data_IF_223258950634
#
_entry.id   IF_223258950634
#
_cell.length_a   1.000
_cell.length_b   1.000
_cell.length_c   1.000
_cell.angle_alpha   90.00
_cell.angle_beta   90.00
_cell.angle_gamma   90.00
#
_symmetry.space_group_name_H-M   'P 1'
#
loop_
_entity.id
_entity.type
_entity.pdbx_description
1 polymer ?
#
# COMPACT_ATOMS: atom_id res chain seq x y z
N UNK A 1 7.87 22.82 -1.89
CA UNK A 1 7.59 21.25 -2.34
C UNK A 1 6.46 21.46 -2.11
N UNK A 2 5.30 21.08 -3.05
CA UNK A 2 3.83 21.20 -3.17
C UNK A 2 3.59 19.87 -4.20
N UNK A 3 3.01 19.37 -2.82
CA UNK A 3 2.10 17.52 -3.62
C UNK A 3 0.67 18.54 -4.34
N UNK A 4 0.50 18.29 -5.91
CA UNK A 4 -0.38 18.24 -6.28
C UNK A 4 -0.61 17.16 -7.43
N UNK A 5 -1.84 16.78 -7.21
CA UNK A 5 -2.34 14.86 -8.20
C UNK A 5 -1.54 14.40 -8.69
N UNK A 6 -0.88 13.73 -7.40
CA UNK A 6 -0.41 12.45 -7.29
C UNK A 6 0.94 12.56 -8.06
N UNK A 7 1.74 13.41 -8.29
CA UNK A 7 2.96 13.68 -8.97
C UNK A 7 4.13 14.96 -7.97
N UNK A 8 5.34 14.37 -7.48
CA UNK A 8 6.32 14.93 -7.43
C UNK A 8 6.78 16.05 -8.36
N UNK A 9 6.58 17.42 -8.78
CA UNK A 9 6.82 18.16 -9.39
C UNK A 9 8.60 19.08 -9.01
N UNK A 10 8.87 18.94 -9.74
CA UNK A 10 10.27 19.46 -9.15
C UNK A 10 10.33 21.05 -9.95
N UNK A 11 10.68 22.13 -8.74
CA UNK A 11 10.46 23.12 -9.23
C UNK A 11 11.61 24.06 -10.23
N UNK A 12 12.71 23.42 -10.75
CA UNK A 12 13.60 23.47 -11.49
C UNK A 12 13.10 23.43 -12.83
N UNK A 13 13.22 24.38 -13.31
CA UNK A 13 13.02 24.81 -14.94
C UNK A 13 12.78 24.09 -15.60
N UNK A 14 12.01 22.74 -16.10
CA UNK A 14 12.40 21.50 -17.48
C UNK A 14 13.09 22.11 -18.42
N UNK A 15 14.33 21.75 -18.85
CA UNK A 15 15.00 21.48 -19.84
C UNK A 15 14.99 20.17 -21.05
N UNK A 16 14.40 20.85 -21.95
CA UNK A 16 14.28 19.56 -22.71
C UNK A 16 15.98 18.59 -23.35
N UNK A 17 15.48 17.27 -22.68
CA UNK A 17 16.93 17.13 -23.10
C UNK A 17 18.27 16.63 -21.75
N UNK A 18 17.23 16.76 -20.35
CA UNK A 18 18.31 16.40 -19.07
C UNK A 18 17.23 15.37 -18.91
N UNK A 19 18.18 14.40 -18.36
CA UNK A 19 17.58 13.23 -17.48
C UNK A 19 17.70 13.26 -16.07
N UNK A 20 16.20 13.21 -15.65
CA UNK A 20 15.86 13.30 -14.13
C UNK A 20 16.16 12.64 -13.22
N UNK A 21 17.34 12.17 -12.31
CA UNK A 21 17.64 11.41 -11.71
C UNK A 21 17.44 11.35 -10.49
N UNK A 22 16.36 10.57 -9.92
CA UNK A 22 15.84 10.79 -8.50
C UNK A 22 16.99 10.51 -7.85
N UNK A 23 17.45 11.38 -6.45
CA UNK A 23 18.08 11.02 -5.67
C UNK A 23 17.34 10.00 -4.81
N UNK A 24 17.88 9.14 -3.72
CA UNK A 24 17.81 8.48 -2.55
C UNK A 24 16.45 8.86 -2.02
N UNK A 25 16.62 10.11 -1.30
CA UNK A 25 15.62 11.09 -0.40
C UNK A 25 14.36 11.25 -1.48
N UNK A 26 14.45 11.32 -2.70
CA UNK A 26 13.53 11.43 -3.82
C UNK A 26 12.69 10.04 -3.64
N UNK A 27 13.15 9.04 -3.42
CA UNK A 27 12.38 7.81 -3.41
C UNK A 27 11.86 7.39 -1.53
N UNK A 28 12.56 7.89 -0.74
CA UNK A 28 11.78 7.41 0.76
C UNK A 28 10.34 8.62 0.86
N UNK A 29 10.96 10.05 0.49
CA UNK A 29 10.16 10.57 0.27
C UNK A 29 8.67 10.17 -0.65
N UNK A 30 8.57 9.40 -1.52
CA UNK A 30 7.73 8.94 -2.48
C UNK A 30 7.13 7.63 -1.33
N UNK A 31 7.95 6.71 -1.15
CA UNK A 31 7.10 5.39 -0.25
C UNK A 31 6.82 6.07 0.85
N UNK A 32 7.27 7.49 1.73
CA UNK A 32 6.50 7.74 2.71
C UNK A 32 5.08 8.24 2.26
N UNK A 33 4.79 8.61 1.44
CA UNK A 33 3.52 9.25 0.79
C UNK A 33 3.41 8.57 0.32
N UNK A 34 3.34 7.46 -0.43
CA UNK A 34 2.44 6.00 -0.68
C UNK A 34 2.20 5.14 0.61
N UNK A 35 2.61 5.09 1.44
CA UNK A 35 2.76 4.84 2.93
C UNK A 35 1.32 5.52 3.69
N UNK A 36 1.46 6.31 3.44
CA UNK A 36 0.35 7.23 4.18
C UNK A 36 -0.85 7.47 3.53
N UNK A 37 -0.68 7.91 2.36
CA UNK A 37 -2.18 7.41 1.54
C UNK A 37 -2.76 5.69 1.60
N UNK A 38 -1.85 4.78 1.90
CA UNK A 38 -2.25 3.27 2.35
C UNK A 38 -2.69 3.15 3.59
N UNK A 39 -2.45 4.01 4.31
CA UNK A 39 -2.83 4.11 6.13
C UNK A 39 -4.41 4.60 5.84
N UNK A 40 -4.13 5.86 4.97
CA UNK A 40 -5.96 6.47 4.76
C UNK A 40 -6.96 5.70 4.12
N UNK A 41 -6.19 5.14 2.85
CA UNK A 41 -7.11 4.60 2.16
C UNK A 41 -7.87 2.96 3.27
N UNK A 42 -7.23 2.72 4.02
CA UNK A 42 -7.63 1.28 4.75
C UNK A 42 -8.29 2.06 5.45
N UNK A 43 -8.20 2.70 6.36
CA UNK A 43 -8.92 3.18 7.47
C UNK A 43 -10.22 3.51 6.96
N UNK A 44 -10.29 4.26 5.69
CA UNK A 44 -12.01 4.97 5.36
C UNK A 44 -12.50 3.70 4.84
N UNK A 45 -11.78 2.56 3.71
CA UNK A 45 -12.43 1.73 3.29
C UNK A 45 -12.81 0.55 4.46
N UNK A 46 -12.53 0.46 5.67
CA UNK A 46 -12.45 -0.41 6.56
C UNK A 46 -13.87 0.21 7.54
N UNK A 47 -14.28 1.57 7.36
CA UNK A 47 -15.49 2.11 8.36
C UNK A 47 -16.39 1.88 7.05
N UNK A 48 -16.05 2.03 5.67
CA UNK A 48 -17.06 1.92 4.66
C UNK A 48 -17.67 -0.19 4.49
N UNK A 49 -16.69 -0.48 4.90
CA UNK A 49 -16.72 -2.12 4.93
C UNK A 49 -18.22 -2.78 5.67
N UNK A 50 -17.44 -1.76 7.45
CA UNK A 50 -18.80 -2.45 8.10
C UNK A 50 -19.79 -1.66 7.88
N UNK A 51 -20.00 -0.61 7.46
CA UNK A 51 -21.28 -0.15 7.09
C UNK A 51 -21.74 -0.60 6.05
N UNK A 52 -21.53 -1.22 5.49
CA UNK A 52 -21.89 -1.72 4.49
C UNK A 52 -22.84 -3.33 4.90
N UNK A 53 -22.03 -3.72 5.45
CA UNK A 53 -21.59 -5.49 6.34
C UNK A 53 -21.90 -5.04 7.90
N UNK A 54 -22.56 -5.04 8.76
CA UNK A 54 -22.76 -5.06 10.20
C UNK A 54 -22.29 -6.59 10.97
N UNK A 55 -22.59 -7.41 10.07
CA UNK A 55 -21.96 -8.35 10.65
C UNK A 55 -20.67 -8.38 10.70
N UNK A 56 -19.55 -7.88 9.83
CA UNK A 56 -18.12 -7.41 9.88
C UNK A 56 -17.57 -6.82 10.90
N UNK A 57 -17.19 -7.13 11.24
CA UNK A 57 -16.06 -5.68 12.91
C UNK A 57 -15.10 -5.51 12.08
N UNK A 58 -14.52 -4.07 12.02
CA UNK A 58 -13.46 -4.11 11.35
C UNK A 58 -12.10 -3.25 12.82
N UNK A 59 -10.98 -3.74 12.73
CA UNK A 59 -9.84 -2.84 13.80
C UNK A 59 -9.08 -2.12 12.49
N UNK A 60 -8.44 -0.78 12.63
CA UNK A 60 -7.61 -0.43 12.34
C UNK A 60 -6.65 0.36 13.67
N UNK A 61 -5.38 0.23 13.16
CA UNK A 61 -3.92 0.41 14.68
C UNK A 61 -3.08 0.85 13.93
N UNK A 62 -2.72 2.30 13.93
CA UNK A 62 -1.44 3.28 13.80
C UNK A 62 -0.22 3.04 14.84
N UNK A 63 0.40 2.15 14.61
CA UNK A 63 1.47 1.74 15.46
C UNK A 63 2.15 2.66 15.95
N UNK A 64 3.03 3.18 14.93
CA UNK A 64 3.84 4.38 15.18
C UNK A 64 3.93 5.13 13.54
N UNK A 65 4.10 6.20 13.26
CA UNK A 65 4.21 7.05 11.75
C UNK A 65 4.69 6.12 10.32
N UNK A 66 5.15 4.48 11.11
CA UNK A 66 5.98 3.82 10.05
C UNK A 66 4.91 2.74 9.80
N UNK A 67 4.37 2.36 10.53
CA UNK A 67 3.56 1.02 11.00
C UNK A 67 2.05 1.29 10.98
N UNK A 68 1.18 0.70 10.81
CA UNK A 68 -0.25 0.47 10.79
C UNK A 68 -0.60 -1.35 10.66
N UNK A 69 -1.28 -1.40 11.22
CA UNK A 69 -2.03 -2.92 11.68
C UNK A 69 -3.62 -2.77 11.12
N UNK A 70 -4.07 -3.65 10.17
CA UNK A 70 -5.96 -3.97 9.92
C UNK A 70 -6.39 -5.21 10.52
N UNK A 71 -7.61 -5.48 10.76
CA UNK A 71 -8.22 -6.91 11.13
C UNK A 71 -9.67 -6.48 10.55
N UNK A 72 -10.21 -7.48 9.78
CA UNK A 72 -11.53 -7.95 9.94
C UNK A 72 -11.95 -9.24 10.23
N UNK A 73 -13.01 -9.19 11.17
CA UNK A 73 -13.47 -10.32 12.61
C UNK A 73 -15.07 -10.31 11.30
N UNK A 74 -15.10 -11.92 11.72
CA UNK A 74 -16.59 -12.24 11.00
C UNK A 74 -17.16 -13.01 12.61
N UNK A 75 -18.25 -12.61 13.48
CA UNK A 75 -18.86 -13.54 14.32
C UNK A 75 -17.91 -13.67 15.24
N UNK A 76 -16.88 -12.62 15.36
CA UNK A 76 -15.91 -12.31 16.20
C UNK A 76 -14.45 -13.60 16.01
N UNK A 77 -14.46 -13.51 14.93
CA UNK A 77 -13.22 -14.66 14.38
C UNK A 77 -12.66 -14.25 13.59
N UNK A 78 -11.19 -13.78 13.54
CA UNK A 78 -10.18 -13.21 12.45
C UNK A 78 -10.63 -13.86 11.12
N UNK A 79 -10.80 -13.38 10.39
CA UNK A 79 -11.44 -13.67 9.01
C UNK A 79 -10.07 -13.41 8.17
N UNK A 80 -9.78 -12.23 8.19
CA UNK A 80 -8.31 -11.69 7.13
C UNK A 80 -7.39 -10.23 8.72
N UNK A 81 -6.14 -10.49 8.74
CA UNK A 81 -5.33 -9.60 9.12
C UNK A 81 -4.14 -9.10 8.33
N UNK A 82 -3.64 -7.77 8.71
CA UNK A 82 -2.25 -7.72 7.69
C UNK A 82 -1.09 -6.64 8.54
N UNK A 83 -0.28 -6.26 8.80
CA UNK A 83 0.50 -5.31 8.91
C UNK A 83 1.43 -4.29 7.64
N UNK A 84 1.51 -3.49 7.87
CA UNK A 84 1.72 -2.32 6.91
C UNK A 84 2.86 -1.48 7.26
N UNK A 85 3.94 -1.77 6.82
CA UNK A 85 5.00 -0.96 7.11
C UNK A 85 6.01 -0.18 6.07
N UNK A 86 6.86 0.78 6.36
CA UNK A 86 7.84 1.34 5.76
C UNK A 86 9.49 1.19 6.37
N UNK A 87 10.38 1.18 5.70
CA UNK A 87 11.83 1.63 6.57
C UNK A 87 12.53 0.60 5.63
N UNK A 88 14.04 0.82 6.40
CA UNK A 88 15.01 0.07 6.24
C UNK A 88 15.98 0.02 4.60
N UNK A 89 15.11 -0.39 3.55
CA UNK A 89 15.23 -0.28 2.25
C UNK A 89 14.25 -0.02 1.52
N UNK A 90 13.87 1.52 1.40
CA UNK A 90 13.46 2.38 0.44
C UNK A 90 11.70 1.15 -0.12
N UNK A 91 11.38 0.82 0.58
CA UNK A 91 10.18 -0.20 0.34
C UNK A 91 8.60 -0.47 1.20
N UNK A 92 7.61 -0.57 1.07
CA UNK A 92 6.41 -1.06 2.14
C UNK A 92 6.58 -2.68 1.98
N UNK A 93 6.33 -2.58 2.92
CA UNK A 93 6.45 -4.37 3.60
C UNK A 93 4.95 -4.40 4.05
N UNK A 94 3.95 -5.60 3.39
CA UNK A 94 3.06 -6.16 3.55
C UNK A 94 3.05 -7.40 4.20
N UNK A 95 2.45 -7.87 5.24
CA UNK A 95 2.23 -9.50 5.60
C UNK A 95 0.99 -9.36 6.01
N UNK A 96 0.47 -10.75 5.47
CA UNK A 96 -0.87 -10.95 5.84
C UNK A 96 -0.77 -11.94 7.14
N UNK A 97 -1.48 -11.99 8.41
CA UNK A 97 -1.79 -12.63 9.17
C UNK A 97 -3.63 -13.45 8.64
N UNK A 98 -3.30 -14.54 8.75
CA UNK A 98 -4.78 -15.47 8.02
C UNK A 98 -4.91 -16.75 8.77
N UNK A 99 -6.01 -16.61 9.22
CA UNK A 99 -6.62 -17.79 9.50
C UNK A 99 -6.97 -18.97 8.97
N UNK A 100 -6.53 -18.94 7.37
CA UNK A 100 -6.75 -20.09 6.02
C UNK A 100 -5.76 -20.61 6.29
N UNK A 101 -5.98 -22.29 5.87
CA UNK A 101 -4.98 -22.69 5.44
C UNK A 101 -3.19 -22.41 4.85
N UNK A 102 -3.68 -21.24 4.26
CA UNK A 102 -2.89 -20.93 2.90
C UNK A 102 -1.18 -20.20 3.82
N UNK A 103 -1.64 -19.85 4.62
CA UNK A 103 -1.00 -19.14 5.72
C UNK A 103 -0.52 -17.86 5.20
N UNK A 104 0.71 -16.97 6.35
CA UNK A 104 1.14 -15.81 5.84
C UNK A 104 1.53 -15.39 4.53
N UNK A 105 1.46 -14.67 3.99
CA UNK A 105 2.28 -14.11 2.91
C UNK A 105 2.07 -12.72 3.03
N UNK A 106 3.78 -12.74 2.89
CA UNK A 106 4.89 -11.08 2.32
C UNK A 106 5.05 -10.57 1.31
N UNK A 107 4.55 -9.24 0.90
CA UNK A 107 5.11 -8.70 -0.24
C UNK A 107 6.09 -7.29 0.05
N UNK A 108 6.61 -6.79 -1.13
CA UNK A 108 7.26 -5.81 -0.98
C UNK A 108 7.14 -4.72 -1.86
N UNK A 109 6.54 -3.35 -1.70
CA UNK A 109 6.35 -2.67 -2.73
C UNK A 109 7.64 -1.33 -2.87
N UNK A 110 8.64 -1.57 -3.61
CA UNK A 110 9.71 -1.01 -3.78
C UNK A 110 9.49 0.28 -4.83
N UNK A 111 10.43 1.62 -4.58
CA UNK A 111 10.10 2.52 -5.61
C UNK A 111 11.29 2.49 -6.89
N UNK A 112 10.62 2.83 -8.16
CA UNK A 112 11.32 2.29 -9.15
C UNK A 112 11.05 3.42 -9.80
N UNK A 113 12.04 3.58 -11.30
CA UNK A 113 12.52 4.98 -11.42
C UNK A 113 12.27 4.51 -13.08
N UNK A 114 11.24 4.95 -14.38
CA UNK A 114 11.24 5.68 -15.39
C UNK A 114 10.93 6.50 -16.11
N UNK A 115 11.63 6.91 -17.09
CA UNK A 115 11.76 7.99 -18.34
C UNK A 115 11.14 9.11 -17.35
N UNK A 116 12.10 8.86 -15.90
CA UNK A 116 12.04 10.47 -15.24
C UNK A 116 10.62 10.52 -14.15
N UNK A 117 10.20 9.43 -13.76
CA UNK A 117 8.99 9.08 -13.13
C UNK A 117 9.45 7.80 -12.18
N UNK A 118 8.94 8.79 -11.09
CA UNK A 118 8.76 6.86 -9.78
C UNK A 118 7.04 6.73 -9.54
N UNK A 119 7.31 5.11 -9.24
CA UNK A 119 6.34 4.03 -9.49
C UNK A 119 6.72 3.43 -8.36
N UNK A 120 5.62 2.44 -7.61
CA UNK A 120 5.77 1.62 -6.73
C UNK A 120 6.04 -0.06 -7.73
N UNK A 121 6.69 -0.93 -7.70
CA UNK A 121 6.79 -2.56 -8.03
C UNK A 121 6.95 -3.25 -7.07
N UNK A 122 6.09 -4.38 -7.04
CA UNK A 122 5.45 -5.38 -5.75
C UNK A 122 6.79 -6.52 -6.67
N UNK A 123 7.35 -7.14 -5.14
CA UNK A 123 8.41 -8.05 -5.59
C UNK A 123 8.20 -9.28 -4.56
N UNK A 124 8.32 -10.59 -5.07
CA UNK A 124 8.75 -10.91 -6.51
C UNK A 124 7.88 -10.26 -7.12
N UNK A 125 8.52 -9.86 -9.12
CA UNK A 125 8.04 -9.45 -10.20
C UNK A 125 7.89 -10.31 -10.80
N UNK A 126 6.81 -11.04 -10.13
CA UNK A 126 5.62 -12.38 -10.83
C UNK A 126 4.59 -11.67 -12.44
N UNK A 127 4.89 -10.55 -12.05
CA UNK A 127 3.70 -10.01 -13.42
C UNK A 127 4.98 -8.65 -14.02
N UNK A 128 5.20 -8.88 -15.09
CA UNK A 128 6.07 -7.84 -15.89
C UNK A 128 5.52 -6.45 -15.58
N UNK A 129 4.55 -5.98 -15.57
CA UNK A 129 4.23 -4.60 -15.91
C UNK A 129 3.32 -4.29 -14.86
N UNK A 130 4.04 -4.83 -12.85
CA UNK A 130 3.12 -3.73 -12.61
C UNK A 130 3.56 -2.69 -12.15
N UNK A 131 3.77 -1.31 -12.92
CA UNK A 131 3.88 -0.03 -12.41
C UNK A 131 2.81 0.53 -11.80
N UNK A 132 2.68 0.42 -10.68
CA UNK A 132 1.48 0.88 -9.30
C UNK A 132 1.94 2.51 -9.14
N UNK A 133 0.57 3.30 -9.48
CA UNK A 133 1.13 4.80 -8.38
C UNK A 133 0.46 4.66 -7.00
N UNK A 134 0.85 5.39 -6.84
CA UNK A 134 0.57 5.56 -5.25
C UNK A 134 -0.77 5.01 -4.78
N UNK A 135 -1.98 5.19 -5.49
CA UNK A 135 -3.46 4.90 -5.47
C UNK A 135 -3.40 3.80 -6.09
N UNK A 136 -2.99 3.09 -7.01
CA UNK A 136 -3.28 1.67 -7.55
C UNK A 136 -2.03 1.13 -6.87
N UNK A 137 -1.07 1.45 -5.27
CA UNK A 137 -0.26 0.53 -4.76
C UNK A 137 -1.33 0.39 -3.51
N UNK A 138 -2.39 0.97 -3.11
CA UNK A 138 -3.22 0.93 -1.74
C UNK A 138 -3.92 0.18 -2.53
N UNK A 139 -4.70 0.08 -3.42
CA UNK A 139 -6.01 -0.87 -4.01
C UNK A 139 -5.23 -2.16 -3.91
N UNK A 140 -4.00 -2.22 -4.65
CA UNK A 140 -3.34 -3.89 -4.77
C UNK A 140 -3.12 -4.22 -3.25
N UNK A 141 -2.81 -3.56 -2.12
CA UNK A 141 -2.57 -4.02 -0.58
C UNK A 141 -4.52 -4.35 -0.41
N UNK A 142 -5.19 -3.56 -0.35
CA UNK A 142 -6.53 -3.76 -0.29
C UNK A 142 -6.86 -4.91 -0.47
N UNK A 143 -6.68 -5.05 -1.71
CA UNK A 143 -7.42 -6.19 -2.94
C UNK A 143 -6.29 -7.45 -2.10
N UNK A 144 -5.51 -7.94 -1.50
CA UNK A 144 -4.79 -8.87 -0.94
C UNK A 144 -5.40 -8.68 0.11
N UNK A 145 -5.65 -7.74 1.26
CA UNK A 145 -5.63 -7.91 2.47
C UNK A 145 -7.27 -8.63 2.63
N UNK A 146 -8.20 -8.10 1.42
CA UNK A 146 -9.60 -8.88 1.72
C UNK A 146 -9.87 -9.66 0.54
N UNK A 147 -9.10 -10.34 0.17
CA UNK A 147 -8.77 -11.65 -1.02
C UNK A 147 -9.76 -12.52 0.02
N UNK A 148 -9.38 -13.14 1.18
CA UNK A 148 -9.94 -14.19 1.83
C UNK A 148 -11.48 -13.71 2.49
N UNK A 149 -12.20 -12.75 2.15
CA UNK A 149 -13.41 -12.66 2.60
C UNK A 149 -14.02 -12.81 1.55
N UNK A 150 -13.81 -12.71 0.23
CA UNK A 150 -14.67 -13.22 -1.35
C UNK A 150 -15.20 -14.66 -1.37
N UNK A 151 -14.09 -15.32 -0.12
CA UNK A 151 -14.40 -16.69 -0.43
C UNK A 151 -15.25 -17.55 0.88
N UNK A 152 -15.83 -16.18 1.74
CA UNK A 152 -16.28 -16.67 2.87
C UNK A 152 -18.21 -16.67 1.94
N UNK A 153 -18.46 -15.97 1.21
CA UNK A 153 -19.52 -15.71 0.31
C UNK A 153 -20.39 -16.83 -0.36
N UNK A 154 -19.94 -18.13 -0.25
CA UNK A 154 -20.34 -19.11 -1.11
C UNK A 154 -20.54 -20.79 -0.65
#
# INVERSE_FOLDING_TARGET
MIIKDQYLISSAGFRPGMSIIFSKKNKNDFIRAAYIYAADYFNDSLRKLHLEFPQIETAFCSLDESHFMASVYLNGTAVSSCRIWFGGNNRITFLTECSVPEGSHCDFLAAEEEKGRLFLKSLPDIEKENKLTIKLSAEYLWKKFTFPLKNISN
#
